data_IF_304837399049
#
_entry.id   IF_304837399049
#
_cell.length_a   1.000
_cell.length_b   1.000
_cell.length_c   1.000
_cell.angle_alpha   90.00
_cell.angle_beta   90.00
_cell.angle_gamma   90.00
#
_symmetry.space_group_name_H-M   'P 1'
#
loop_
_entity.id
_entity.type
_entity.pdbx_description
1 polymer ?
#
# COMPACT_ATOMS: atom_id res chain seq x y z
N UNK A 1 2.94 13.20 10.57
CA UNK A 1 1.31 13.20 11.09
C UNK A 1 0.61 13.54 9.59
N UNK A 2 0.74 15.05 9.64
CA UNK A 2 -0.07 15.97 8.82
C UNK A 2 -0.38 15.48 7.62
N UNK A 3 0.58 14.91 6.81
CA UNK A 3 0.61 14.39 5.52
C UNK A 3 -0.60 13.72 5.22
N UNK A 4 -0.76 13.13 6.23
CA UNK A 4 -1.55 11.41 6.09
C UNK A 4 -2.73 12.09 6.32
N UNK A 5 -3.07 13.39 7.30
CA UNK A 5 -4.18 13.52 7.77
C UNK A 5 -5.04 14.71 6.47
N UNK A 6 -3.88 15.38 5.87
CA UNK A 6 -4.47 16.53 4.48
C UNK A 6 -5.07 15.47 3.06
N UNK A 7 -4.63 14.07 2.99
CA UNK A 7 -4.83 13.33 2.07
C UNK A 7 -5.80 12.41 2.13
N UNK A 8 -6.98 12.68 2.89
CA UNK A 8 -7.91 11.17 3.30
C UNK A 8 -8.79 11.27 2.27
N UNK A 9 -8.89 9.79 2.16
CA UNK A 9 -10.06 9.02 1.47
C UNK A 9 -11.24 9.37 1.53
N UNK A 10 -11.96 9.44 0.78
CA UNK A 10 -13.48 10.07 0.09
C UNK A 10 -14.34 8.78 1.11
N UNK A 11 -15.15 9.16 1.70
CA UNK A 11 -16.11 8.11 2.91
C UNK A 11 -16.81 7.20 2.20
N UNK A 12 -17.12 6.17 2.47
CA UNK A 12 -18.33 5.47 1.43
C UNK A 12 -19.71 5.60 1.18
N UNK A 13 -19.83 6.16 0.09
CA UNK A 13 -21.00 5.73 -0.47
C UNK A 13 -22.38 4.68 0.51
N UNK A 14 -23.47 4.93 0.28
CA UNK A 14 -24.10 3.59 0.63
C UNK A 14 -24.10 2.59 -0.42
N UNK A 15 -24.03 2.50 -1.70
CA UNK A 15 -23.60 1.70 -2.57
C UNK A 15 -22.16 1.03 -2.60
N UNK A 16 -21.23 1.64 -1.65
CA UNK A 16 -19.75 1.41 -1.89
C UNK A 16 -19.16 1.40 -2.63
N UNK A 17 -19.24 1.95 -4.00
CA UNK A 17 -18.59 2.64 -5.14
C UNK A 17 -17.17 3.23 -4.43
N UNK A 18 -16.33 3.32 -5.15
CA UNK A 18 -15.30 3.85 -5.02
C UNK A 18 -14.74 4.73 -6.29
N UNK A 19 -14.56 5.86 -6.34
CA UNK A 19 -14.67 6.72 -7.38
C UNK A 19 -12.86 6.41 -7.67
N UNK A 20 -12.45 6.36 -8.87
CA UNK A 20 -10.88 6.22 -9.28
C UNK A 20 -9.77 6.77 -8.93
N UNK A 21 -10.81 8.14 -9.51
CA UNK A 21 -9.80 9.50 -10.00
C UNK A 21 -9.18 10.04 -8.15
N UNK A 22 -10.09 10.23 -7.24
CA UNK A 22 -9.85 10.47 -5.76
C UNK A 22 -9.49 9.09 -5.29
N UNK A 23 -9.53 8.36 -5.15
CA UNK A 23 -8.87 7.00 -4.67
C UNK A 23 -7.30 6.74 -5.23
N UNK A 24 -7.18 6.86 -6.43
CA UNK A 24 -5.59 7.33 -6.87
C UNK A 24 -4.91 8.26 -6.49
N UNK A 25 -5.32 9.63 -6.09
CA UNK A 25 -5.09 10.72 -5.55
C UNK A 25 -4.67 10.61 -4.12
N UNK A 26 -5.41 10.22 -3.66
CA UNK A 26 -5.23 9.89 -1.89
C UNK A 26 -4.17 9.22 -1.73
N UNK A 27 -4.20 7.79 -2.54
CA UNK A 27 -3.26 6.57 -2.31
C UNK A 27 -1.80 7.40 -2.52
N UNK A 28 -1.65 7.72 -3.62
CA UNK A 28 -0.78 8.66 -4.32
C UNK A 28 0.05 9.13 -3.44
N UNK A 29 -0.01 9.53 -2.33
CA UNK A 29 0.45 10.35 -1.10
C UNK A 29 1.13 9.24 0.45
N UNK A 30 0.85 7.99 -0.14
CA UNK A 30 1.11 6.59 0.46
C UNK A 30 2.76 6.62 0.13
N UNK A 31 3.18 6.39 -0.95
CA UNK A 31 4.50 5.74 -1.06
C UNK A 31 5.60 6.53 -0.04
N UNK A 32 5.36 7.24 -0.48
CA UNK A 32 6.68 8.88 0.69
C UNK A 32 6.90 8.39 2.40
N UNK A 33 5.62 7.74 2.55
CA UNK A 33 5.41 7.19 3.66
C UNK A 33 6.90 6.09 4.14
N UNK A 34 7.04 5.75 3.45
CA UNK A 34 8.55 4.71 3.29
C UNK A 34 9.70 5.20 3.74
N UNK A 35 9.78 6.44 3.04
CA UNK A 35 11.28 7.27 3.12
C UNK A 35 11.60 7.82 4.28
N UNK A 36 10.17 8.13 5.07
CA UNK A 36 10.14 8.09 7.18
C UNK A 36 10.69 7.42 7.70
N UNK A 37 10.36 6.44 6.94
CA UNK A 37 11.21 5.06 7.93
C UNK A 37 12.50 5.01 7.89
N UNK A 38 13.08 5.61 6.90
CA UNK A 38 14.53 6.09 6.98
C UNK A 38 15.33 4.56 6.75
N UNK A 39 14.54 3.46 6.51
CA UNK A 39 15.19 1.84 6.09
C UNK A 39 14.81 1.43 4.43
N UNK A 40 16.25 0.88 3.60
CA UNK A 40 15.82 0.48 2.36
C UNK A 40 15.21 -0.90 2.32
N UNK A 41 14.79 -1.20 3.26
CA UNK A 41 14.01 -2.56 2.84
C UNK A 41 12.71 -1.77 2.53
N UNK A 42 11.99 -1.06 2.46
CA UNK A 42 10.98 -0.44 2.42
C UNK A 42 10.87 -0.04 0.51
N UNK A 43 12.17 -0.11 0.08
CA UNK A 43 12.51 0.67 -1.46
C UNK A 43 11.51 -0.29 -1.88
N UNK A 44 11.54 -1.34 -2.27
CA UNK A 44 10.90 -2.04 -3.01
C UNK A 44 9.38 -2.65 -3.35
N UNK A 45 8.92 -2.43 -1.68
CA UNK A 45 7.43 -2.05 -1.55
C UNK A 45 6.64 -0.80 -2.01
N UNK A 46 7.68 0.37 -1.69
CA UNK A 46 7.11 1.71 -2.46
C UNK A 46 7.32 1.35 -3.75
N UNK A 47 8.47 0.73 -4.54
CA UNK A 47 8.46 1.17 -5.99
C UNK A 47 7.40 -0.34 -6.80
N UNK A 48 6.67 -1.14 -5.89
CA UNK A 48 5.98 -1.84 -6.10
C UNK A 48 4.10 -1.26 -6.05
N UNK A 49 3.99 -0.70 -5.26
CA UNK A 49 3.28 0.42 -4.75
C UNK A 49 2.70 1.25 -6.01
N UNK A 50 3.67 2.41 -6.01
CA UNK A 50 3.86 3.38 -7.33
C UNK A 50 4.04 2.35 -8.20
N UNK A 51 4.09 1.91 -8.97
CA UNK A 51 4.34 0.96 -9.79
C UNK A 51 2.48 0.52 -10.06
N UNK A 52 2.30 0.02 -9.47
CA UNK A 52 0.68 -0.35 -9.51
C UNK A 52 -0.38 0.91 -9.54
N UNK A 53 0.14 2.04 -8.98
CA UNK A 53 -1.00 3.29 -8.54
C UNK A 53 -0.60 3.96 -10.02
N UNK A 54 0.16 4.26 -10.66
CA UNK A 54 1.05 4.54 -12.06
C UNK A 54 0.05 3.39 -13.24
N UNK A 55 0.40 2.13 -12.70
CA UNK A 55 -0.84 1.04 -13.87
C UNK A 55 -2.34 1.01 -14.03
N UNK A 56 -2.89 1.99 -12.85
CA UNK A 56 -4.59 2.09 -12.46
C UNK A 56 -4.58 3.09 -13.32
N UNK A 57 -3.58 4.42 -12.95
CA UNK A 57 -3.66 5.31 -13.37
C UNK A 57 -4.04 5.92 -15.47
N UNK A 58 -2.96 5.09 -15.84
CA UNK A 58 -2.59 5.04 -17.28
C UNK A 58 -3.90 4.15 -17.34
N UNK A 59 -4.71 3.35 -17.13
CA UNK A 59 -5.76 3.07 -18.03
C UNK A 59 -6.79 4.01 -17.46
N UNK A 60 -7.54 4.79 -16.36
CA UNK A 60 -7.81 5.31 -15.94
C UNK A 60 -8.31 6.38 -16.56
N UNK A 61 -6.66 7.42 -17.25
CA UNK A 61 -6.75 8.07 -18.35
C UNK A 61 -7.05 7.96 -19.09
N UNK A 62 -7.56 7.04 -19.91
CA UNK A 62 -7.87 6.56 -21.22
C UNK A 62 -9.39 7.00 -21.91
N UNK A 63 -10.39 6.72 -20.49
CA UNK A 63 -11.30 6.78 -20.44
C UNK A 63 -11.62 7.48 -18.76
N UNK A 64 -11.59 8.22 -18.05
CA UNK A 64 -12.28 8.76 -16.96
C UNK A 64 -14.06 8.26 -16.67
N UNK A 65 -14.62 8.58 -17.94
CA UNK A 65 -15.76 8.59 -17.38
C UNK A 65 -16.33 6.90 -17.48
N UNK A 66 -15.89 6.13 -18.61
CA UNK A 66 -15.87 4.38 -18.30
C UNK A 66 -15.01 4.14 -17.42
N UNK A 67 -14.16 4.53 -17.03
CA UNK A 67 -13.38 4.08 -15.53
C UNK A 67 -13.51 4.65 -14.10
N UNK A 68 -15.25 5.31 -14.11
CA UNK A 68 -15.31 6.30 -13.15
C UNK A 68 -14.94 5.64 -11.59
N UNK A 69 -15.11 4.31 -11.65
CA UNK A 69 -15.18 3.88 -10.35
C UNK A 69 -14.33 2.24 -10.58
N UNK A 70 -13.50 1.94 -9.27
CA UNK A 70 -12.85 0.45 -9.27
C UNK A 70 -13.09 -0.62 -9.63
N UNK A 71 -14.45 -0.46 -9.51
CA UNK A 71 -16.04 -1.23 -9.95
C UNK A 71 -15.71 -1.75 -11.12
N UNK A 72 -15.96 -0.45 -11.78
CA UNK A 72 -16.15 -0.18 -13.87
C UNK A 72 -14.81 -0.83 -13.93
N UNK A 73 -13.46 -0.44 -13.49
CA UNK A 73 -12.41 -1.20 -14.48
C UNK A 73 -12.15 -2.46 -14.06
N UNK A 74 -12.95 -3.43 -12.91
CA UNK A 74 -13.06 -4.95 -13.42
C UNK A 74 -13.92 -5.28 -14.22
N UNK A 75 -15.30 -4.69 -14.27
CA UNK A 75 -16.18 -5.02 -15.22
C UNK A 75 -16.16 -4.88 -16.68
N UNK A 76 -15.44 -3.67 -16.74
CA UNK A 76 -14.76 -3.39 -18.32
C UNK A 76 -13.71 -4.02 -18.73
N UNK A 77 -12.75 -4.31 -17.97
CA UNK A 77 -11.14 -5.15 -18.38
C UNK A 77 -11.79 -6.59 -18.69
N UNK A 78 -12.86 -7.03 -17.76
CA UNK A 78 -13.94 -8.48 -17.76
C UNK A 78 -13.88 -8.68 -19.43
N UNK A 79 -14.63 -7.75 -19.10
CA UNK A 79 -15.31 -7.58 -21.05
C UNK A 79 -14.48 -7.74 -22.08
N UNK A 80 -13.14 -6.40 -21.82
CA UNK A 80 -11.66 -6.75 -22.55
C UNK A 80 -11.20 -7.68 -22.59
N UNK A 81 -10.91 -8.36 -21.75
CA UNK A 81 -9.93 -9.55 -21.90
C UNK A 81 -10.50 -10.71 -21.73
N UNK A 82 -11.67 -11.30 -21.48
CA UNK A 82 -12.28 -12.04 -21.54
C UNK A 82 -11.42 -13.67 -21.02
N UNK A 83 -10.76 -14.38 -21.57
CA UNK A 83 -10.20 -15.56 -20.62
C UNK A 83 -9.21 -14.99 -20.02
N UNK A 84 -8.37 -13.93 -20.28
CA UNK A 84 -7.36 -13.66 -19.66
C UNK A 84 -7.29 -12.90 -18.23
N UNK A 85 -8.26 -12.35 -17.76
CA UNK A 85 -9.05 -11.37 -17.01
C UNK A 85 -9.06 -12.65 -15.81
N UNK A 86 -8.56 -12.46 -14.97
CA UNK A 86 -8.48 -10.69 -13.80
C UNK A 86 -6.49 -10.85 -14.00
N UNK A 87 -6.25 -11.54 -14.56
CA UNK A 87 -4.12 -11.45 -14.79
C UNK A 87 -3.62 -10.40 -15.92
N UNK A 88 -4.79 -9.32 -15.66
CA UNK A 88 -4.25 -8.29 -16.65
C UNK A 88 -4.87 -6.84 -16.29
N UNK A 89 -4.30 -5.70 -17.13
CA UNK A 89 -4.63 -4.85 -17.29
C UNK A 89 -4.37 -3.89 -15.64
N UNK A 90 -5.02 -3.18 -15.46
CA UNK A 90 -5.62 -2.17 -13.96
C UNK A 90 -5.92 -3.07 -12.56
N UNK A 91 -6.63 -4.77 -13.26
CA UNK A 91 -7.23 -4.91 -12.26
C UNK A 91 -6.19 -6.17 -11.72
N UNK A 92 -5.38 -6.24 -12.58
CA UNK A 92 -3.90 -7.40 -11.66
C UNK A 92 -3.15 -6.39 -10.57
N UNK A 93 -3.25 -4.99 -11.15
CA UNK A 93 -2.62 -3.85 -10.77
C UNK A 93 -3.06 -3.56 -9.54
N UNK A 94 -4.40 -3.50 -9.18
CA UNK A 94 -5.15 -3.36 -7.97
C UNK A 94 -5.08 -4.29 -7.50
N UNK A 95 -5.21 -5.38 -7.73
CA UNK A 95 -4.78 -6.68 -6.82
C UNK A 95 -4.02 -6.82 -6.24
N UNK A 96 -2.47 -6.45 -6.72
CA UNK A 96 -1.58 -6.12 -6.01
C UNK A 96 -1.50 -4.92 -4.98
N UNK A 97 -1.89 -3.53 -5.58
CA UNK A 97 -1.72 -2.50 -4.29
C UNK A 97 -2.71 -2.66 -3.74
N UNK A 98 -3.80 -3.26 -3.39
CA UNK A 98 -4.61 -3.66 -2.28
C UNK A 98 -3.89 -4.27 -1.31
N UNK A 99 -3.18 -5.35 -1.53
CA UNK A 99 -2.42 -5.60 -0.50
C UNK A 99 -1.26 -4.67 0.24
N UNK A 100 -0.46 -4.16 -0.87
CA UNK A 100 0.16 -3.09 0.01
C UNK A 100 -0.06 -2.18 0.71
N UNK A 101 -1.91 -1.76 0.64
CA UNK A 101 -2.44 -0.99 1.56
C UNK A 101 -2.65 -1.35 2.37
N UNK A 102 -2.99 -2.89 2.29
CA UNK A 102 -3.28 -3.44 3.49
C UNK A 102 -2.36 -4.06 4.31
N UNK A 103 -0.90 -4.31 3.89
CA UNK A 103 0.11 -3.92 4.76
C UNK A 103 0.46 -2.45 5.40
N UNK A 104 0.12 -1.17 4.95
CA UNK A 104 -0.03 -0.02 5.59
C UNK A 104 -1.13 -0.01 6.98
N UNK A 105 -1.54 -0.53 6.44
CA UNK A 105 -2.62 -0.28 7.21
C UNK A 105 -2.67 -1.38 8.77
N UNK A 106 -2.15 -2.34 7.97
CA UNK A 106 -1.91 -2.99 9.37
C UNK A 106 -1.15 -2.45 10.41
N UNK A 107 0.68 -1.86 9.51
CA UNK A 107 1.56 -1.65 10.02
C UNK A 107 1.37 -0.43 11.11
N UNK A 108 0.69 0.79 10.58
CA UNK A 108 0.61 1.87 10.80
C UNK A 108 -0.75 1.59 12.24
N UNK A 109 -1.58 0.51 12.23
CA UNK A 109 -2.06 0.45 13.19
C UNK A 109 -2.06 -0.35 13.93
N UNK A 110 -1.00 -1.49 14.14
CA UNK A 110 0.00 -1.85 15.11
C UNK A 110 1.23 -0.93 16.14
N UNK A 111 1.02 -0.03 15.31
CA UNK A 111 2.10 1.36 16.24
C UNK A 111 0.89 1.65 16.90
N UNK A 112 -0.14 2.25 16.47
CA UNK A 112 -1.30 3.24 16.42
C UNK A 112 -1.86 2.72 18.71
N UNK A 113 -1.98 0.70 17.92
CA UNK A 113 -2.54 0.29 19.23
C UNK A 113 -1.29 -0.25 20.33
N UNK A 114 0.27 0.53 19.74
CA UNK A 114 1.37 0.80 20.55
C UNK A 114 1.74 -0.86 21.02
N UNK A 115 1.48 -2.11 19.92
CA UNK A 115 2.50 -3.18 20.02
C UNK A 115 3.53 -2.96 19.45
N UNK A 116 4.73 -3.58 20.50
CA UNK A 116 6.39 -3.42 20.64
C UNK A 116 7.14 -4.88 21.12
N UNK A 117 8.14 -4.97 20.96
CA UNK A 117 8.67 -5.79 21.32
C UNK A 117 9.45 -5.14 23.07
N UNK A 118 8.91 -5.94 24.25
CA UNK A 118 9.08 -5.44 25.03
C UNK A 118 10.53 -5.74 25.34
N UNK A 119 11.12 -6.29 25.38
CA UNK A 119 12.95 -5.84 25.47
C UNK A 119 13.69 -5.22 24.28
N UNK A 120 12.82 -4.90 22.95
CA UNK A 120 13.32 -3.80 22.20
C UNK A 120 12.15 -2.95 22.12
N UNK A 121 11.86 -2.21 22.53
CA UNK A 121 10.94 -1.00 22.28
C UNK A 121 10.40 0.12 21.40
N UNK A 122 12.00 0.25 20.94
CA UNK A 122 12.63 1.34 19.84
C UNK A 122 12.44 0.13 18.46
N UNK A 123 12.00 -0.85 18.16
CA UNK A 123 12.14 -1.79 17.23
C UNK A 123 10.59 -1.80 16.54
N UNK A 124 10.17 -1.49 15.22
CA UNK A 124 9.23 -1.61 14.62
C UNK A 124 8.58 -2.77 13.92
N UNK A 125 9.96 -3.81 14.28
CA UNK A 125 9.92 -5.04 13.76
C UNK A 125 9.18 -6.02 13.60
N UNK A 126 8.32 -5.94 14.81
CA UNK A 126 7.02 -6.74 15.08
C UNK A 126 5.91 -6.03 14.11
N UNK A 127 5.60 -5.07 14.21
CA UNK A 127 4.67 -4.52 13.29
C UNK A 127 4.41 -4.53 11.91
N UNK A 128 6.47 -4.39 11.48
CA UNK A 128 6.71 -5.16 10.14
C UNK A 128 6.06 -6.35 9.78
N UNK A 129 6.43 -7.07 10.52
CA UNK A 129 6.42 -8.29 10.93
C UNK A 129 4.90 -8.92 10.50
N UNK A 130 4.11 -8.27 11.28
CA UNK A 130 2.57 -8.77 11.38
C UNK A 130 2.11 -8.46 10.43
N UNK A 131 2.44 -7.16 9.82
CA UNK A 131 1.36 -6.34 8.58
C UNK A 131 2.05 -7.34 7.49
N UNK A 132 3.13 -7.80 7.09
CA UNK A 132 3.82 -8.77 6.29
C UNK A 132 3.09 -10.04 6.01
N UNK A 133 2.91 -10.49 7.44
CA UNK A 133 2.44 -12.13 7.56
C UNK A 133 0.60 -12.03 7.02
N UNK A 134 -0.07 -10.82 7.41
CA UNK A 134 -1.61 -10.70 6.95
C UNK A 134 -1.60 -10.55 5.61
N UNK A 135 -1.01 -9.38 5.19
CA UNK A 135 -1.10 -8.99 4.01
C UNK A 135 -0.27 -9.73 2.72
N UNK A 136 0.76 -9.82 2.77
CA UNK A 136 1.64 -10.51 1.50
C UNK A 136 2.55 -11.60 1.59
N UNK A 137 2.40 -12.62 2.68
CA UNK A 137 3.64 -13.60 2.50
C UNK A 137 2.78 -14.51 2.20
N UNK A 138 1.69 -15.13 1.86
CA UNK A 138 1.03 -16.28 1.10
C UNK A 138 1.14 -15.98 -0.11
N UNK A 139 1.54 -14.80 -0.43
CA UNK A 139 1.72 -14.51 -2.04
C UNK A 139 3.02 -14.67 -2.68
N UNK A 140 4.02 -14.48 -1.64
CA UNK A 140 5.57 -14.61 -2.02
C UNK A 140 5.91 -15.83 -2.04
N UNK A 141 6.72 -16.78 -2.65
CA UNK A 141 7.60 -17.55 -2.70
C UNK A 141 8.34 -17.61 -1.57
N UNK A 142 8.73 -18.75 -1.30
CA UNK A 142 10.68 -18.72 -0.57
C UNK A 142 11.28 -18.14 -0.18
N UNK A 143 11.45 -17.89 -1.88
CA UNK A 143 13.13 -16.74 -1.43
C UNK A 143 12.75 -15.38 -1.57
N UNK A 144 11.66 -14.62 -1.70
CA UNK A 144 11.17 -13.63 -1.31
C UNK A 144 10.77 -13.13 0.24
N UNK A 145 10.01 -14.60 0.29
CA UNK A 145 9.77 -14.54 2.38
C UNK A 145 11.45 -14.40 2.90
N UNK A 146 12.36 -14.74 2.38
CA UNK A 146 14.25 -14.98 2.75
C UNK A 146 14.66 -13.61 2.64
N UNK A 147 14.21 -12.97 1.55
CA UNK A 147 14.73 -11.35 1.40
C UNK A 147 14.06 -10.49 2.14
N UNK A 148 12.84 -10.76 2.19
CA UNK A 148 12.24 -9.70 4.00
C UNK A 148 12.28 -10.28 4.87
N UNK A 149 12.63 -10.78 5.29
CA UNK A 149 13.25 -11.49 6.89
C UNK A 149 14.61 -11.02 6.61
N UNK A 150 15.35 -11.18 5.82
CA UNK A 150 16.96 -10.48 6.10
C UNK A 150 17.02 -9.31 5.93
N UNK A 151 15.98 -8.33 5.41
CA UNK A 151 15.98 -6.73 5.69
C UNK A 151 15.26 -6.34 6.57
N UNK A 152 14.52 -7.00 7.53
CA UNK A 152 14.18 -6.75 8.91
C UNK A 152 15.44 -6.26 10.08
N UNK A 153 16.11 -6.55 9.96
CA UNK A 153 17.42 -7.33 10.76
C UNK A 153 17.88 -5.28 10.77
N UNK A 154 17.83 -4.13 10.31
CA UNK A 154 18.16 -2.67 10.78
C UNK A 154 17.01 -1.64 11.13
N UNK A 155 15.52 -2.33 11.26
CA UNK A 155 14.67 -2.06 11.95
C UNK A 155 14.61 -1.28 13.02
N UNK A 156 15.04 -0.29 13.27
CA UNK A 156 14.62 0.84 14.22
C UNK A 156 13.75 1.84 14.05
N UNK A 157 13.24 2.96 15.34
CA UNK A 157 11.91 3.48 15.36
C UNK A 157 13.33 4.95 15.46
N UNK A 158 14.55 4.99 15.53
CA UNK A 158 15.49 5.98 15.57
C UNK A 158 15.75 7.06 14.15
N UNK A 159 14.44 6.37 13.61
CA UNK A 159 15.10 6.89 11.77
C UNK A 159 13.13 7.48 11.12
N UNK A 160 12.42 7.13 12.74
CA UNK A 160 11.00 8.12 12.31
C UNK A 160 11.09 9.21 13.05
N UNK A 161 11.71 10.15 11.82
CA UNK A 161 11.96 11.78 11.89
C UNK A 161 10.41 12.18 11.63
N UNK A 162 9.03 12.30 12.29
CA UNK A 162 8.26 12.98 12.31
C UNK A 162 8.87 14.59 11.34
N UNK A 163 8.30 14.74 10.11
CA UNK A 163 7.81 16.17 10.14
C UNK A 163 7.51 17.02 10.85
N UNK A 164 7.97 17.93 11.77
CA UNK A 164 7.01 18.53 12.27
C UNK A 164 7.91 18.96 14.23
N UNK A 165 8.95 18.44 14.30
CA UNK A 165 9.40 18.27 15.69
C UNK A 165 11.02 18.95 15.17
N UNK A 166 10.95 20.36 14.98
CA UNK A 166 12.57 21.73 15.47
C UNK A 166 12.70 21.00 16.61
N UNK A 167 13.65 21.57 17.16
CA UNK A 167 14.24 21.21 18.77
C UNK A 167 14.37 22.71 18.90
#
# INVERSE_FOLDING_TARGET
MALLAEHLLKPLPADKQIETGPFLEAVSHLPPFFDCLGSPVFTPIKADISGNITKIKAVYDTNPVKFRTLQNILEVEKEMYGGEWPRVGATLALMWLKRGLRFIQVFLQSICDGERDENHPNLIRVNATKAYEMALKKYHGWIVQKIFQALQLPLSNDSIRMPGHES
#
